data_IF_893562021205
#
_entry.id   IF_893562021205
#
_cell.length_a   1.000
_cell.length_b   1.000
_cell.length_c   1.000
_cell.angle_alpha   90.00
_cell.angle_beta   90.00
_cell.angle_gamma   90.00
#
_symmetry.space_group_name_H-M   'P 1'
#
loop_
_entity.id
_entity.type
_entity.pdbx_description
1 polymer ?
#
# COMPACT_ATOMS: atom_id res chain seq x y z
N UNK A 1 -40.32 -2.19 -69.63
CA UNK A 1 -39.86 -3.62 -70.01
C UNK A 1 -38.65 -3.76 -69.80
N UNK A 2 -38.12 -5.06 -69.02
CA UNK A 2 -36.76 -5.23 -69.24
C UNK A 2 -35.54 -4.52 -69.73
N UNK A 3 -34.36 -4.65 -68.42
CA UNK A 3 -32.96 -5.56 -67.95
C UNK A 3 -31.99 -5.40 -69.05
N UNK A 4 -31.38 -5.35 -68.30
CA UNK A 4 -29.49 -5.56 -68.14
C UNK A 4 -28.84 -5.30 -69.50
N UNK A 5 -27.61 -4.38 -69.12
CA UNK A 5 -26.32 -4.93 -69.04
C UNK A 5 -24.94 -3.72 -68.62
N UNK A 6 -24.16 -3.66 -67.65
CA UNK A 6 -22.85 -3.65 -68.51
C UNK A 6 -21.94 -2.20 -68.40
N UNK A 7 -21.38 -1.21 -68.45
CA UNK A 7 -20.12 -1.54 -67.59
C UNK A 7 -19.32 -0.14 -66.91
N UNK A 8 -18.39 -0.59 -66.10
CA UNK A 8 -17.55 0.71 -65.50
C UNK A 8 -17.81 1.86 -65.43
N UNK A 9 -17.09 2.41 -64.34
CA UNK A 9 -15.97 2.84 -63.43
C UNK A 9 -15.75 3.03 -62.47
N UNK A 10 -15.26 2.51 -61.44
CA UNK A 10 -14.15 3.24 -60.34
C UNK A 10 -14.95 4.13 -58.76
N UNK A 11 -15.18 3.15 -58.07
CA UNK A 11 -14.52 3.88 -56.86
C UNK A 11 -14.39 2.08 -55.79
N UNK A 12 -13.25 1.79 -55.72
CA UNK A 12 -13.24 0.28 -54.80
C UNK A 12 -12.24 0.76 -54.03
N UNK A 13 -12.07 0.83 -52.87
CA UNK A 13 -10.71 0.66 -51.88
C UNK A 13 -10.96 1.20 -50.49
N UNK A 14 -11.35 0.42 -49.72
CA UNK A 14 -10.66 0.20 -48.45
C UNK A 14 -11.13 1.03 -47.26
N UNK A 15 -12.22 0.34 -46.83
CA UNK A 15 -12.68 0.18 -44.86
C UNK A 15 -12.06 -0.40 -44.25
N UNK A 16 -10.93 -0.03 -44.02
CA UNK A 16 -10.16 -0.81 -42.95
C UNK A 16 -11.09 -1.19 -41.86
N UNK A 17 -11.95 -1.74 -41.59
CA UNK A 17 -12.23 -2.52 -40.65
C UNK A 17 -10.78 -2.90 -39.28
N UNK A 18 -9.85 -1.97 -39.11
CA UNK A 18 -8.98 -1.98 -38.14
C UNK A 18 -9.89 -2.63 -36.66
N UNK A 19 -10.05 -4.20 -36.36
CA UNK A 19 -10.55 -4.88 -35.40
C UNK A 19 -8.84 -5.33 -34.71
N UNK A 20 -8.94 -4.08 -33.98
CA UNK A 20 -7.43 -4.60 -33.53
C UNK A 20 -7.51 -5.72 -32.24
N UNK A 21 -7.49 -7.01 -32.71
CA UNK A 21 -7.57 -7.94 -31.86
C UNK A 21 -5.89 -7.95 -31.11
N UNK A 22 -5.72 -6.95 -30.22
CA UNK A 22 -5.27 -6.98 -29.19
C UNK A 22 -5.15 -8.33 -28.18
N UNK A 23 -4.30 -9.40 -28.85
CA UNK A 23 -4.37 -10.55 -28.34
C UNK A 23 -3.98 -10.19 -26.93
N UNK A 24 -4.32 -9.60 -25.52
CA UNK A 24 -3.79 -9.90 -24.72
C UNK A 24 -3.62 -10.90 -24.28
N UNK A 25 -1.62 -11.13 -24.06
CA UNK A 25 -0.87 -12.31 -23.68
C UNK A 25 -1.27 -12.51 -22.33
N UNK A 26 -2.83 -13.25 -21.89
CA UNK A 26 -3.29 -13.24 -20.99
C UNK A 26 -2.31 -13.94 -19.72
N UNK A 27 -1.31 -13.32 -19.21
CA UNK A 27 -0.78 -14.03 -17.80
C UNK A 27 -1.02 -12.76 -16.83
N UNK A 28 -1.50 -12.79 -15.41
CA UNK A 28 -1.82 -11.99 -14.55
C UNK A 28 -1.34 -12.23 -13.55
N UNK A 29 -0.62 -13.89 -13.24
CA UNK A 29 0.13 -13.95 -12.37
C UNK A 29 1.23 -14.30 -12.46
N UNK A 30 2.29 -13.71 -11.96
CA UNK A 30 3.82 -14.42 -12.06
C UNK A 30 4.11 -15.17 -10.57
N UNK A 31 4.62 -16.53 -11.01
CA UNK A 31 4.88 -17.38 -10.02
C UNK A 31 6.12 -17.31 -9.91
N UNK A 32 7.16 -16.61 -9.14
CA UNK A 32 8.25 -16.64 -8.56
C UNK A 32 9.16 -18.20 -7.57
N UNK A 33 10.26 -17.98 -7.36
CA UNK A 33 11.09 -18.54 -6.34
C UNK A 33 11.99 -18.01 -5.99
N UNK A 34 12.65 -17.93 -5.02
CA UNK A 34 13.65 -17.21 -4.48
C UNK A 34 13.45 -16.90 -2.94
N UNK A 35 14.64 -15.20 -2.58
CA UNK A 35 14.63 -14.62 -1.59
C UNK A 35 14.26 -13.13 -1.59
N UNK A 36 13.97 -12.29 -0.62
CA UNK A 36 13.87 -11.15 -0.80
C UNK A 36 14.52 -10.31 0.37
N UNK A 37 15.48 -9.84 0.56
CA UNK A 37 16.16 -9.02 1.97
C UNK A 37 15.69 -7.70 1.87
N UNK A 38 15.78 -7.08 2.79
CA UNK A 38 16.08 -5.62 2.75
C UNK A 38 16.32 -4.89 4.34
N UNK A 39 17.01 -4.10 4.47
CA UNK A 39 17.33 -3.37 5.66
C UNK A 39 17.08 -2.04 5.67
N UNK A 40 16.30 -1.42 6.45
CA UNK A 40 16.01 -0.02 6.35
C UNK A 40 16.15 0.28 7.80
N UNK A 41 16.14 2.06 7.79
CA UNK A 41 15.99 2.90 8.80
C UNK A 41 14.58 3.73 8.31
N UNK A 42 13.50 3.83 9.20
CA UNK A 42 12.34 4.18 9.11
C UNK A 42 12.40 5.12 10.32
N UNK A 43 11.57 6.51 9.30
CA UNK A 43 11.24 7.39 10.12
C UNK A 43 10.11 7.76 9.98
N UNK A 44 9.29 7.65 10.79
CA UNK A 44 7.74 7.90 10.39
C UNK A 44 7.06 9.25 11.56
N UNK A 45 6.46 10.07 11.16
CA UNK A 45 6.10 11.30 11.42
C UNK A 45 4.51 11.10 11.47
N UNK A 46 4.04 11.58 12.82
CA UNK A 46 2.75 11.90 12.47
C UNK A 46 2.09 13.24 13.24
N UNK A 47 1.41 13.83 12.33
CA UNK A 47 1.15 15.37 13.13
C UNK A 47 -0.44 15.42 12.78
N UNK A 48 -0.94 15.51 14.36
CA UNK A 48 -2.21 16.34 14.29
C UNK A 48 -2.38 17.78 14.40
N UNK A 49 -3.56 18.49 13.63
CA UNK A 49 -3.25 20.20 13.67
C UNK A 49 -4.42 20.43 13.75
N UNK A 50 -4.48 20.73 14.84
CA UNK A 50 -6.13 21.84 15.14
C UNK A 50 -6.39 23.24 15.81
N UNK A 51 -7.69 23.98 15.17
CA UNK A 51 -7.45 25.41 16.14
C UNK A 51 -7.81 25.38 17.18
N UNK A 52 -7.72 24.39 17.85
CA UNK A 52 -7.64 24.20 19.46
C UNK A 52 -8.78 22.79 19.96
N UNK A 53 -8.42 22.30 20.22
CA UNK A 53 -9.07 20.65 21.13
C UNK A 53 -9.36 21.21 22.09
N UNK A 54 -10.83 21.23 22.97
CA UNK A 54 -11.36 21.51 24.05
C UNK A 54 -11.66 20.64 25.06
N UNK A 55 -11.09 19.36 24.28
CA UNK A 55 -11.11 18.19 25.27
C UNK A 55 -9.70 17.37 25.83
N UNK A 56 -9.22 16.45 26.13
CA UNK A 56 -8.28 16.18 26.37
C UNK A 56 -7.79 14.90 25.04
N UNK A 57 -6.65 14.67 24.45
CA UNK A 57 -6.77 14.59 23.55
C UNK A 57 -5.83 12.80 23.37
N UNK A 58 -6.22 11.48 23.10
CA UNK A 58 -5.85 10.50 23.34
C UNK A 58 -5.40 10.19 22.01
N UNK A 59 -4.00 9.59 21.93
CA UNK A 59 -3.73 8.84 20.36
C UNK A 59 -3.08 7.33 21.18
N UNK A 60 -3.95 6.75 19.90
CA UNK A 60 -3.44 5.11 20.32
C UNK A 60 -2.21 5.17 18.83
N UNK A 61 -1.13 4.60 18.79
CA UNK A 61 -0.14 3.67 18.18
C UNK A 61 0.37 1.98 18.06
N UNK A 62 0.37 1.57 17.16
CA UNK A 62 1.12 0.27 17.49
C UNK A 62 2.85 0.38 16.89
N UNK A 63 3.38 -0.66 17.71
CA UNK A 63 4.99 -0.61 17.77
C UNK A 63 5.17 -1.60 17.21
N UNK A 64 6.00 -1.54 15.65
CA UNK A 64 6.43 -2.71 15.60
C UNK A 64 7.47 -3.49 15.90
N UNK A 65 7.11 -5.10 16.45
CA UNK A 65 7.71 -6.17 17.09
C UNK A 65 8.08 -6.83 15.71
N UNK A 66 9.07 -7.39 16.23
CA UNK A 66 10.25 -8.74 15.54
C UNK A 66 9.56 -9.99 15.65
N UNK A 67 9.22 -10.74 14.38
CA UNK A 67 8.48 -12.33 14.58
C UNK A 67 9.08 -13.13 13.41
N UNK A 68 8.84 -13.73 13.30
CA UNK A 68 9.42 -14.85 12.67
C UNK A 68 8.29 -15.99 12.10
N UNK A 69 7.64 -16.18 10.78
CA UNK A 69 6.64 -16.76 10.23
C UNK A 69 6.98 -17.70 9.54
N UNK A 70 6.41 -18.17 8.58
CA UNK A 70 6.69 -19.48 7.71
C UNK A 70 7.61 -18.81 6.47
N UNK A 71 6.79 -17.93 5.86
CA UNK A 71 7.49 -17.36 4.65
C UNK A 71 8.12 -15.91 4.57
N UNK A 72 8.12 -15.46 6.17
CA UNK A 72 8.62 -13.95 6.15
C UNK A 72 9.36 -13.65 7.59
N UNK A 73 9.93 -12.65 8.03
CA UNK A 73 10.23 -12.69 9.29
C UNK A 73 10.61 -11.05 9.34
N UNK A 74 10.39 -10.89 10.16
CA UNK A 74 11.29 -9.35 10.44
C UNK A 74 11.79 -9.29 11.57
N UNK A 75 12.57 -8.13 12.14
CA UNK A 75 13.75 -8.13 13.24
C UNK A 75 13.65 -6.38 13.46
N UNK A 76 13.34 -5.74 14.47
CA UNK A 76 13.17 -4.48 14.85
C UNK A 76 14.32 -4.09 15.90
N UNK A 77 14.76 -3.47 15.22
CA UNK A 77 15.64 -2.75 16.47
C UNK A 77 15.92 -1.43 16.66
N UNK A 78 16.92 -0.45 17.43
CA UNK A 78 16.69 0.66 17.84
C UNK A 78 15.55 1.57 17.75
N UNK A 79 14.09 1.08 18.16
CA UNK A 79 13.17 1.77 18.16
C UNK A 79 13.17 2.67 19.11
N UNK A 80 13.02 4.50 18.70
CA UNK A 80 13.01 5.27 19.68
C UNK A 80 11.87 6.06 19.06
N UNK A 81 11.22 6.78 20.02
CA UNK A 81 9.73 7.16 20.05
C UNK A 81 10.22 8.85 20.60
N UNK A 82 9.60 9.97 19.88
CA UNK A 82 9.79 11.36 20.36
C UNK A 82 8.02 11.96 20.24
N UNK A 83 7.97 12.90 20.90
CA UNK A 83 6.73 14.04 21.11
C UNK A 83 6.62 14.93 21.76
N UNK A 84 5.65 15.74 20.43
CA UNK A 84 6.30 17.48 20.85
C UNK A 84 4.55 17.80 20.57
N UNK A 85 4.43 18.70 22.08
CA UNK A 85 4.74 18.42 22.66
C UNK A 85 4.64 17.12 23.60
N UNK A 86 5.16 16.83 25.10
CA UNK A 86 5.05 15.97 25.56
C UNK A 86 4.04 15.93 25.93
N UNK A 87 3.03 14.45 26.30
CA UNK A 87 1.93 13.80 26.73
C UNK A 87 2.18 13.87 27.98
N UNK A 88 0.93 14.12 28.63
CA UNK A 88 0.54 13.98 30.07
C UNK A 88 0.07 12.56 30.39
N UNK A 89 -0.10 11.50 29.57
CA UNK A 89 0.20 9.94 30.09
C UNK A 89 0.62 9.57 29.08
N UNK A 90 1.76 8.18 28.85
CA UNK A 90 1.80 7.46 28.47
C UNK A 90 1.72 5.92 29.14
N UNK A 91 0.77 5.29 28.10
CA UNK A 91 0.42 4.20 28.72
C UNK A 91 1.15 2.68 27.74
N UNK A 92 1.86 1.64 28.07
CA UNK A 92 2.10 0.73 26.85
C UNK A 92 1.72 -0.48 27.51
N UNK A 93 0.92 -1.41 26.76
CA UNK A 93 0.88 -2.19 26.77
C UNK A 93 0.62 -3.46 25.84
N UNK A 94 0.07 -4.57 25.81
CA UNK A 94 0.14 -5.52 24.93
C UNK A 94 -1.96 -5.83 24.41
N UNK A 95 -2.08 -5.73 23.62
CA UNK A 95 -3.91 -6.28 23.58
C UNK A 95 -3.73 -7.31 22.97
N UNK A 96 -5.14 -7.54 23.16
CA UNK A 96 -5.62 -9.51 23.26
C UNK A 96 -5.23 -10.11 22.23
N UNK A 97 -4.68 -8.81 20.87
CA UNK A 97 -4.33 -9.78 19.75
C UNK A 97 -2.70 -9.88 19.76
N UNK A 98 -2.02 -9.48 20.68
CA UNK A 98 -0.60 -9.50 21.16
C UNK A 98 0.22 -8.64 20.28
N UNK A 99 -0.38 -7.27 20.40
CA UNK A 99 0.41 -5.77 19.60
C UNK A 99 0.62 -5.02 20.94
N UNK A 100 2.05 -4.48 20.43
CA UNK A 100 2.40 -3.46 21.20
C UNK A 100 1.68 -1.97 21.31
N UNK A 101 1.24 -1.53 21.97
CA UNK A 101 0.38 -0.19 21.78
C UNK A 101 0.86 0.26 22.76
N UNK A 102 0.76 1.78 22.14
CA UNK A 102 1.74 3.07 23.23
C UNK A 102 0.31 4.00 23.15
N UNK A 103 -0.34 4.17 24.16
CA UNK A 103 -1.36 5.08 24.26
C UNK A 103 -0.99 6.63 24.57
N UNK A 104 -1.04 7.51 24.35
CA UNK A 104 -0.57 8.50 24.48
C UNK A 104 -1.82 9.78 24.42
N UNK A 105 -1.68 10.60 25.88
CA UNK A 105 -3.02 11.72 26.40
C UNK A 105 -1.85 13.05 26.45
N UNK A 106 -3.16 13.88 25.81
CA UNK A 106 -2.57 15.02 25.83
C UNK A 106 -4.00 16.03 26.93
N UNK A 107 -3.31 16.65 27.31
CA UNK A 107 -4.52 17.62 28.33
C UNK A 107 -4.89 18.42 27.44
N UNK A 108 -5.97 19.27 27.16
CA UNK A 108 -6.98 20.31 26.47
C UNK A 108 -5.54 21.68 26.28
N UNK A 109 -6.24 22.12 25.35
CA UNK A 109 -5.93 23.29 24.11
C UNK A 109 -4.14 22.84 23.76
N UNK A 110 -4.40 21.46 23.58
CA UNK A 110 -2.99 21.58 22.35
C UNK A 110 -3.28 21.80 20.69
N UNK A 111 -2.71 22.55 20.11
CA UNK A 111 -3.38 22.58 18.84
C UNK A 111 -2.47 22.23 17.60
N UNK A 112 -0.33 21.51 18.23
CA UNK A 112 0.41 20.74 17.24
C UNK A 112 0.09 19.76 18.13
N UNK A 113 0.58 18.25 17.56
CA UNK A 113 1.07 17.02 18.42
C UNK A 113 1.65 16.41 16.98
N UNK A 114 2.87 16.63 17.20
CA UNK A 114 3.78 15.42 16.53
C UNK A 114 4.37 14.23 17.59
N UNK A 115 4.49 13.07 16.76
CA UNK A 115 5.27 12.07 16.99
C UNK A 115 6.17 11.48 16.27
N UNK A 116 7.02 11.45 16.64
CA UNK A 116 8.09 10.33 15.70
C UNK A 116 8.31 9.09 16.06
N UNK A 117 8.69 8.29 15.35
CA UNK A 117 8.84 6.89 15.09
C UNK A 117 10.10 6.82 14.80
N UNK A 118 11.14 6.31 15.50
CA UNK A 118 12.66 5.48 14.74
C UNK A 118 12.64 4.39 15.02
N UNK A 119 13.11 4.01 13.69
CA UNK A 119 13.60 2.63 14.19
C UNK A 119 14.15 1.35 12.79
N UNK A 120 15.16 0.84 12.79
CA UNK A 120 15.82 -0.04 12.16
C UNK A 120 14.85 -1.19 11.93
N UNK A 121 14.22 -1.61 10.43
CA UNK A 121 14.04 -3.24 10.31
C UNK A 121 14.99 -3.75 8.66
N UNK A 122 14.82 -5.62 9.47
CA UNK A 122 15.61 -5.88 8.81
C UNK A 122 14.36 -6.70 8.03
N UNK A 123 13.95 -7.24 6.65
CA UNK A 123 12.59 -7.54 6.42
C UNK A 123 13.15 -8.63 5.28
N UNK A 124 12.60 -10.53 5.96
CA UNK A 124 13.21 -11.34 5.24
C UNK A 124 11.65 -12.09 4.77
N UNK A 125 11.84 -12.38 3.19
CA UNK A 125 10.88 -13.02 2.56
C UNK A 125 11.43 -13.94 1.85
N UNK A 126 10.65 -15.56 1.91
CA UNK A 126 11.37 -16.71 0.66
C UNK A 126 9.80 -16.74 0.15
N UNK A 127 10.03 -17.24 -1.13
CA UNK A 127 9.05 -17.66 -2.11
C UNK A 127 9.52 -18.57 -2.33
N UNK A 128 9.18 -19.47 -1.36
CA UNK A 128 9.14 -21.11 -1.82
C UNK A 128 8.34 -21.51 -2.30
N UNK A 129 7.72 -22.68 -3.38
CA UNK A 129 6.55 -23.48 -3.18
C UNK A 129 6.01 -23.91 -2.37
N UNK A 130 4.48 -23.34 -2.30
CA UNK A 130 4.03 -23.06 -1.32
C UNK A 130 2.55 -24.58 -1.03
N UNK A 131 2.76 -25.66 -0.37
CA UNK A 131 1.64 -26.49 -0.60
C UNK A 131 1.30 -27.00 1.16
N UNK A 132 -0.15 -27.21 1.20
CA UNK A 132 -1.06 -27.17 1.57
C UNK A 132 -1.83 -28.28 2.12
N UNK A 133 -1.68 -29.19 2.93
CA UNK A 133 -3.01 -30.41 2.85
C UNK A 133 -4.19 -30.18 3.73
N UNK A 134 -4.05 -28.91 4.65
CA UNK A 134 -4.69 -28.31 5.47
C UNK A 134 -6.31 -29.16 4.92
N UNK A 135 -6.89 -29.78 5.43
CA UNK A 135 -8.60 -29.93 5.29
C UNK A 135 -9.37 -28.87 5.28
N UNK A 136 -10.69 -28.69 4.36
CA UNK A 136 -11.80 -27.50 4.15
C UNK A 136 -12.90 -28.77 4.41
N UNK A 137 -14.19 -27.95 5.75
CA UNK A 137 -13.81 -27.08 6.35
C UNK A 137 -12.34 -27.47 7.33
N UNK A 138 -11.85 -25.78 7.89
CA UNK A 138 -11.10 -26.50 9.17
C UNK A 138 -11.46 -26.71 10.25
N UNK A 139 -10.83 -27.70 10.73
CA UNK A 139 -10.53 -28.13 12.15
C UNK A 139 -9.44 -27.14 12.86
N UNK A 140 -10.00 -26.42 14.10
CA UNK A 140 -9.13 -25.22 15.17
C UNK A 140 -9.45 -25.95 16.04
N UNK A 141 -7.99 -25.50 16.97
CA UNK A 141 -7.64 -25.52 18.22
C UNK A 141 -8.21 -23.86 19.09
N UNK A 142 -8.73 -24.57 20.03
CA UNK A 142 -9.19 -23.75 20.80
C UNK A 142 -8.93 -21.84 20.77
N UNK A 143 -7.82 -21.84 20.78
CA UNK A 143 -6.74 -20.34 20.45
C UNK A 143 -7.03 -19.56 19.24
N UNK A 144 -7.48 -20.33 18.31
CA UNK A 144 -7.48 -19.73 16.96
C UNK A 144 -8.94 -18.72 17.18
N UNK A 145 -9.61 -19.21 17.35
CA UNK A 145 -11.05 -18.66 17.54
C UNK A 145 -11.13 -17.13 17.21
N UNK A 146 -10.39 -16.71 18.10
CA UNK A 146 -10.72 -14.98 17.79
C UNK A 146 -10.43 -14.09 16.74
N UNK A 147 -9.67 -15.12 16.08
CA UNK A 147 -9.64 -14.70 14.42
C UNK A 147 -10.76 -15.10 13.31
N UNK A 148 -11.49 -16.09 14.11
CA UNK A 148 -12.60 -16.02 13.42
C UNK A 148 -13.90 -15.06 13.64
N UNK A 149 -13.75 -14.17 14.80
CA UNK A 149 -15.14 -13.16 15.24
C UNK A 149 -15.15 -12.46 14.33
N UNK A 150 -16.35 -12.28 14.17
CA UNK A 150 -17.61 -11.37 13.07
C UNK A 150 -17.15 -9.69 14.33
N UNK A 151 -17.47 -8.75 12.79
CA UNK A 151 -17.58 -7.14 13.39
C UNK A 151 -18.15 -6.70 13.00
N UNK A 152 -17.87 -5.48 13.02
CA UNK A 152 -18.94 -4.38 12.45
C UNK A 152 -18.19 -4.09 10.69
N UNK A 153 -17.03 -3.79 10.65
CA UNK A 153 -16.20 -3.88 9.38
C UNK A 153 -16.15 -5.24 8.60
N UNK A 154 -15.83 -5.95 9.21
CA UNK A 154 -15.91 -7.42 8.49
C UNK A 154 -16.94 -8.55 9.33
N UNK A 155 -18.19 -8.23 8.61
CA UNK A 155 -19.42 -8.99 9.37
C UNK A 155 -19.08 -10.59 8.80
N UNK A 156 -18.58 -11.18 9.16
CA UNK A 156 -18.65 -13.00 8.87
C UNK A 156 -20.01 -13.17 8.29
N UNK A 157 -20.79 -12.62 9.59
CA UNK A 157 -22.04 -13.18 9.77
C UNK A 157 -23.25 -12.83 9.29
N UNK A 158 -22.79 -11.93 7.90
CA UNK A 158 -23.50 -11.59 7.40
C UNK A 158 -23.80 -12.70 6.18
N UNK A 159 -25.30 -11.96 5.26
CA UNK A 159 -25.92 -13.41 4.76
C UNK A 159 -25.32 -13.30 3.57
N UNK A 160 -24.80 -12.49 2.50
CA UNK A 160 -24.38 -12.26 1.38
C UNK A 160 -22.50 -12.43 1.32
N UNK A 161 -22.14 -12.51 2.50
CA UNK A 161 -20.65 -12.73 3.41
C UNK A 161 -20.52 -13.87 3.03
N UNK A 162 -21.65 -14.97 3.58
CA UNK A 162 -21.53 -16.37 3.68
C UNK A 162 -21.99 -17.09 2.70
N UNK A 163 -23.05 -16.19 1.97
CA UNK A 163 -23.00 -16.70 0.15
C UNK A 163 -22.34 -16.57 -0.58
N UNK A 164 -21.56 -15.99 -0.96
CA UNK A 164 -20.30 -15.71 -1.54
C UNK A 164 -19.14 -16.32 -0.85
N UNK A 165 -18.84 -16.37 0.40
CA UNK A 165 -18.01 -17.87 0.50
C UNK A 165 -18.13 -18.81 0.11
N UNK A 166 -19.34 -19.38 0.51
CA UNK A 166 -19.62 -20.78 0.62
C UNK A 166 -20.06 -21.25 -1.20
N UNK A 167 -20.15 -20.36 -2.06
CA UNK A 167 -20.10 -20.60 -3.22
C UNK A 167 -19.22 -20.66 -3.91
N UNK A 168 -17.69 -19.41 -3.00
CA UNK A 168 -16.84 -20.04 -3.73
C UNK A 168 -15.69 -21.26 -3.14
N UNK A 169 -16.11 -21.67 -1.87
CA UNK A 169 -15.88 -22.64 -1.64
C UNK A 169 -16.39 -24.13 -1.78
N UNK A 170 -17.23 -23.93 -3.22
CA UNK A 170 -18.49 -25.05 -3.43
C UNK A 170 -17.02 -26.38 -4.00
N UNK A 171 -17.67 -27.88 -3.30
CA UNK A 171 -16.59 -28.68 -3.71
C UNK A 171 -14.99 -28.84 -3.87
N UNK A 172 -14.31 -27.57 -2.85
CA UNK A 172 -13.20 -27.68 -2.46
C UNK A 172 -12.88 -28.15 -1.08
N UNK A 173 -12.23 -29.26 -0.79
CA UNK A 173 -11.47 -30.15 -0.31
C UNK A 173 -10.47 -29.84 1.00
N UNK A 174 -9.65 -29.12 0.19
CA UNK A 174 -8.14 -28.13 0.87
C UNK A 174 -8.33 -27.02 1.42
N UNK A 175 -8.01 -26.20 1.96
CA UNK A 175 -8.08 -24.88 2.17
C UNK A 175 -7.94 -24.34 1.68
N UNK A 176 -6.20 -24.36 0.90
CA UNK A 176 -5.42 -23.66 -0.14
C UNK A 176 -6.30 -23.16 -1.00
N UNK A 177 -6.97 -24.46 -1.80
CA UNK A 177 -7.52 -24.27 -2.78
C UNK A 177 -8.97 -23.43 -2.63
N UNK A 178 -10.02 -22.99 -1.36
CA UNK A 178 -10.48 -22.23 -1.24
C UNK A 178 -10.05 -20.88 -1.01
N UNK A 179 -8.67 -20.68 -0.55
CA UNK A 179 -8.23 -19.00 -0.49
C UNK A 179 -7.84 -18.77 -1.22
N UNK A 180 -7.29 -19.71 -2.08
CA UNK A 180 -7.01 -19.26 -3.71
C UNK A 180 -8.40 -18.62 -5.13
N UNK A 181 -9.24 -19.46 -4.61
CA UNK A 181 -10.65 -18.88 -5.25
C UNK A 181 -11.04 -17.84 -4.83
N UNK A 182 -11.24 -17.56 -3.35
CA UNK A 182 -11.43 -16.06 -2.60
C UNK A 182 -10.59 -14.80 -3.24
N UNK A 183 -9.02 -15.12 -3.59
CA UNK A 183 -8.36 -14.58 -3.86
C UNK A 183 -8.26 -14.15 -5.59
N UNK A 184 -8.63 -15.06 -6.47
CA UNK A 184 -8.96 -14.87 -7.60
C UNK A 184 -10.42 -14.27 -7.82
N UNK A 185 -11.39 -14.47 -6.67
CA UNK A 185 -12.71 -13.93 -7.22
C UNK A 185 -12.36 -12.60 -6.61
N UNK A 186 -11.57 -11.81 -6.02
CA UNK A 186 -11.78 -10.80 -5.01
C UNK A 186 -10.46 -9.83 -6.19
N UNK A 187 -9.69 -10.46 -6.87
CA UNK A 187 -9.19 -9.46 -8.10
C UNK A 187 -9.20 -9.18 -8.88
N UNK A 188 -10.83 -10.14 -9.78
CA UNK A 188 -11.33 -9.65 -11.14
C UNK A 188 -12.78 -9.23 -10.95
N UNK A 189 -13.24 -9.15 -9.46
CA UNK A 189 -14.65 -8.62 -8.73
C UNK A 189 -14.45 -7.33 -8.06
N UNK A 190 -13.27 -6.88 -7.66
CA UNK A 190 -13.45 -5.30 -7.21
C UNK A 190 -12.10 -5.16 -7.36
N UNK A 191 -12.16 -3.84 -7.95
CA UNK A 191 -11.37 -2.94 -8.12
C UNK A 191 -10.75 -2.47 -6.99
N UNK A 192 -9.17 -2.05 -6.72
CA UNK A 192 -8.27 -1.47 -5.70
C UNK A 192 -8.85 -0.10 -6.36
N UNK A 193 -9.22 1.14 -5.23
CA UNK A 193 -9.02 1.92 -5.58
C UNK A 193 -8.13 2.59 -5.09
N UNK A 194 -7.41 4.45 -6.13
CA UNK A 194 -6.15 5.03 -5.34
C UNK A 194 -6.44 6.07 -4.96
N UNK A 195 -7.93 5.97 -4.52
CA UNK A 195 -8.38 7.73 -3.92
C UNK A 195 -8.03 7.82 -2.54
N UNK A 196 -7.75 8.86 -1.70
CA UNK A 196 -7.28 8.84 -0.14
C UNK A 196 -8.03 8.26 0.63
N UNK A 197 -7.58 7.34 1.61
CA UNK A 197 -8.37 6.61 2.70
C UNK A 197 -10.09 7.13 3.12
N UNK A 198 -9.68 8.87 3.19
CA UNK A 198 -10.82 9.26 4.25
C UNK A 198 -12.07 8.86 3.54
N UNK A 199 -12.30 8.73 1.75
CA UNK A 199 -13.51 9.05 1.21
C UNK A 199 -14.27 7.39 0.88
N UNK A 200 -13.87 6.67 1.42
CA UNK A 200 -14.59 5.42 1.32
C UNK A 200 -14.92 4.36 2.73
N UNK A 201 -15.96 4.41 2.85
CA UNK A 201 -16.39 3.60 3.46
C UNK A 201 -15.60 2.42 3.60
N UNK A 202 -14.47 1.99 4.63
CA UNK A 202 -13.48 0.97 4.49
C UNK A 202 -14.73 -0.08 5.29
N UNK A 203 -15.98 -0.55 5.27
CA UNK A 203 -16.39 -1.81 5.74
C UNK A 203 -16.44 -2.91 4.58
N UNK A 204 -16.53 -4.29 4.74
CA UNK A 204 -16.80 -4.89 3.64
C UNK A 204 -18.17 -4.71 2.88
N UNK A 205 -18.99 -4.50 3.37
CA UNK A 205 -20.11 -4.68 3.00
C UNK A 205 -20.58 -3.66 1.85
N UNK A 206 -19.89 -2.34 1.81
CA UNK A 206 -19.88 -0.90 1.23
C UNK A 206 -18.98 -1.90 0.16
N UNK A 207 -17.88 -2.15 0.20
CA UNK A 207 -17.14 -2.63 -0.99
C UNK A 207 -17.49 -3.74 -1.93
N UNK A 208 -18.30 -4.06 -1.20
CA UNK A 208 -19.20 -5.90 -1.70
C UNK A 208 -20.12 -4.94 -2.92
N UNK A 209 -20.90 -4.14 -2.40
CA UNK A 209 -21.76 -3.52 -3.23
C UNK A 209 -20.95 -2.12 -4.01
N UNK A 210 -20.36 -1.57 -4.02
CA UNK A 210 -19.10 -0.29 -4.90
C UNK A 210 -18.42 -1.69 -5.52
N UNK A 211 -18.42 -2.68 -5.78
CA UNK A 211 -17.13 -3.09 -6.09
C UNK A 211 -15.57 -2.82 -6.33
N UNK A 212 -15.81 -1.50 -5.23
CA UNK A 212 -14.76 -1.00 -5.06
C UNK A 212 -14.02 -0.94 -3.64
N UNK A 213 -12.93 -0.51 -3.95
CA UNK A 213 -12.66 -0.38 -2.18
C UNK A 213 -10.69 0.02 -1.98
N UNK A 214 -10.57 0.52 -0.93
CA UNK A 214 -8.74 1.10 -0.56
C UNK A 214 -8.68 -0.16 -0.39
N UNK A 215 -7.37 -0.06 0.49
CA UNK A 215 -6.46 -2.10 0.80
C UNK A 215 -6.94 -1.85 1.95
N UNK A 216 -7.55 -0.91 2.72
CA UNK A 216 -8.70 -1.20 3.94
C UNK A 216 -9.57 -2.24 3.77
N UNK A 217 -10.65 -1.85 3.15
CA UNK A 217 -11.61 -1.91 2.42
C UNK A 217 -11.59 -3.59 2.15
N UNK A 218 -10.45 -3.91 0.96
CA UNK A 218 -10.64 -4.96 0.28
C UNK A 218 -9.96 -5.65 1.04
N UNK A 219 -9.23 -5.70 2.34
CA UNK A 219 -8.47 -6.51 3.30
C UNK A 219 -9.92 -6.86 4.10
N UNK A 220 -10.65 -5.79 4.71
CA UNK A 220 -12.08 -5.99 5.60
C UNK A 220 -12.93 -7.67 4.62
N UNK A 221 -12.99 -6.88 3.24
CA UNK A 221 -14.16 -7.58 2.86
C UNK A 221 -13.27 -9.05 2.40
N UNK A 222 -12.21 -9.35 2.36
CA UNK A 222 -11.21 -10.97 2.40
C UNK A 222 -11.63 -11.09 3.72
N UNK A 223 -11.22 -10.87 4.78
CA UNK A 223 -11.15 -10.75 6.38
C UNK A 223 -12.78 -11.52 6.38
N UNK A 224 -13.86 -10.87 6.06
CA UNK A 224 -15.31 -11.26 6.29
C UNK A 224 -15.71 -12.33 5.66
N UNK A 225 -15.23 -12.38 4.18
CA UNK A 225 -15.32 -13.85 3.69
C UNK A 225 -14.73 -15.17 3.58
N UNK A 226 -13.73 -14.92 4.41
CA UNK A 226 -12.88 -16.30 5.39
C UNK A 226 -13.70 -16.31 6.24
N UNK A 227 -13.73 -15.73 7.19
CA UNK A 227 -14.10 -15.83 8.35
C UNK A 227 -15.63 -16.06 8.45
N UNK A 228 -16.66 -15.88 7.91
CA UNK A 228 -18.14 -16.42 7.47
C UNK A 228 -17.96 -17.74 6.52
N UNK A 229 -16.82 -18.79 5.97
CA UNK A 229 -17.04 -19.87 6.25
C UNK A 229 -15.66 -20.94 7.12
N UNK A 230 -15.74 -19.82 7.91
CA UNK A 230 -14.35 -20.90 9.43
C UNK A 230 -12.85 -21.35 8.97
N UNK A 231 -12.33 -19.94 8.27
CA UNK A 231 -11.02 -20.01 7.81
C UNK A 231 -10.37 -18.67 9.03
N UNK A 232 -9.74 -19.02 10.07
CA UNK A 232 -9.11 -17.89 10.64
C UNK A 232 -8.27 -16.97 9.65
N UNK A 233 -8.39 -15.99 9.99
CA UNK A 233 -7.97 -14.65 9.05
C UNK A 233 -7.52 -13.29 10.41
N UNK A 234 -6.48 -12.48 9.91
CA UNK A 234 -5.88 -11.48 10.46
C UNK A 234 -6.11 -10.68 9.19
N UNK A 235 -6.53 -9.19 9.27
CA UNK A 235 -6.25 -7.80 8.68
C UNK A 235 -4.72 -7.52 9.95
N UNK A 236 -4.22 -7.11 8.80
CA UNK A 236 -2.35 -6.26 9.01
C UNK A 236 -2.33 -5.10 8.79
N UNK A 237 -1.81 -4.15 9.59
CA UNK A 237 -1.20 -2.91 9.22
C UNK A 237 0.04 -3.15 9.25
N UNK A 238 0.70 -2.17 8.30
CA UNK A 238 2.10 -1.55 8.22
C UNK A 238 2.45 -0.89 7.87
N UNK A 239 3.56 -0.24 6.97
CA UNK A 239 4.46 0.29 6.40
C UNK A 239 4.94 0.26 5.67
N UNK A 240 5.14 0.89 4.42
CA UNK A 240 5.53 0.29 3.20
C UNK A 240 6.73 1.30 2.83
N UNK A 241 7.47 1.39 2.01
CA UNK A 241 8.89 1.88 1.40
C UNK A 241 9.16 1.51 0.42
N UNK A 242 9.40 2.28 -0.65
CA UNK A 242 9.71 2.41 -2.06
C UNK A 242 11.29 2.06 -2.41
N UNK A 243 10.46 1.03 -3.18
CA UNK A 243 12.01 0.42 -4.04
C UNK A 243 11.34 -0.52 -5.21
N UNK A 244 11.72 0.11 -6.34
CA UNK A 244 11.56 -0.77 -7.79
C UNK A 244 11.84 -2.50 -7.13
N UNK A 245 10.88 -3.16 -7.51
CA UNK A 245 11.34 -4.85 -7.20
C UNK A 245 11.18 -5.10 -9.10
N UNK A 246 12.07 -5.44 -9.42
CA UNK A 246 12.28 -6.31 -10.87
C UNK A 246 12.14 -7.66 -11.02
N UNK A 247 11.40 -7.82 -11.67
CA UNK A 247 11.39 -9.26 -12.46
C UNK A 247 11.48 -9.51 -14.02
N UNK A 248 12.88 -10.01 -14.41
CA UNK A 248 12.88 -10.32 -15.68
C UNK A 248 11.91 -11.57 -16.37
N UNK A 249 11.56 -11.40 -17.22
CA UNK A 249 11.04 -13.01 -17.61
C UNK A 249 11.60 -12.48 -19.25
N UNK A 250 12.08 -13.49 -20.20
CA UNK A 250 12.72 -12.99 -21.45
C UNK A 250 13.58 -11.91 -21.60
N UNK A 251 12.76 -11.39 -22.65
CA UNK A 251 12.65 -9.80 -22.56
C UNK A 251 12.19 -8.53 -22.37
N UNK A 252 11.30 -9.42 -21.09
CA UNK A 252 10.24 -7.97 -21.00
C UNK A 252 10.81 -7.81 -19.13
N UNK A 253 10.68 -6.78 -18.51
CA UNK A 253 10.48 -6.44 -17.06
C UNK A 253 9.68 -6.17 -16.52
N UNK A 254 9.08 -6.47 -15.64
CA UNK A 254 7.93 -6.51 -14.78
C UNK A 254 8.55 -5.73 -13.31
N UNK A 255 7.94 -4.77 -13.17
CA UNK A 255 8.23 -4.09 -11.87
C UNK A 255 7.06 -3.51 -11.25
N UNK A 256 7.47 -3.77 -9.57
CA UNK A 256 6.61 -3.73 -8.44
C UNK A 256 7.11 -3.04 -7.80
N UNK A 257 6.04 -1.56 -7.14
CA UNK A 257 6.90 -0.37 -6.21
C UNK A 257 5.59 -0.25 -5.65
N UNK A 258 6.14 0.06 -4.17
CA UNK A 258 5.23 0.52 -3.19
C UNK A 258 5.70 2.07 -2.70
N UNK A 259 4.24 2.31 -2.54
CA UNK A 259 4.66 3.95 -2.01
C UNK A 259 4.90 3.94 -0.90
N UNK A 260 5.78 5.42 0.03
CA UNK A 260 5.91 5.69 1.12
C UNK A 260 4.81 5.30 2.26
N UNK A 261 3.78 4.32 2.37
CA UNK A 261 2.57 5.24 3.35
C UNK A 261 2.42 3.99 4.64
N UNK A 262 1.28 4.01 4.97
CA UNK A 262 0.94 3.09 5.53
C UNK A 262 0.23 1.70 4.56
N UNK A 263 -0.41 0.68 5.15
CA UNK A 263 -0.21 -0.41 3.84
C UNK A 263 -0.55 -1.61 5.19
N UNK A 264 -2.33 -1.88 4.29
CA UNK A 264 -2.92 -3.09 5.00
C UNK A 264 -2.61 -4.20 3.65
N UNK A 265 -3.07 -5.35 4.47
CA UNK A 265 -2.92 -6.79 3.79
C UNK A 265 -3.62 -7.62 5.20
N UNK A 266 -3.83 -9.16 4.15
CA UNK A 266 -4.51 -9.86 5.38
C UNK A 266 -3.27 -11.50 5.65
N UNK A 267 -3.29 -12.04 6.25
CA UNK A 267 -2.61 -13.16 6.94
C UNK A 267 -3.61 -14.23 7.11
N UNK A 268 -3.92 -15.21 6.53
CA UNK A 268 -4.65 -16.61 6.74
C UNK A 268 -4.03 -17.43 7.66
N UNK A 269 -4.59 -18.07 8.22
CA UNK A 269 -3.80 -18.93 9.36
C UNK A 269 -4.27 -20.32 8.65
N UNK A 270 -3.25 -21.58 8.50
CA UNK A 270 -3.18 -23.15 7.52
C UNK A 270 -2.61 -23.71 8.96
N UNK A 271 -3.45 -24.66 9.12
CA UNK A 271 -2.98 -25.51 10.50
C UNK A 271 -1.51 -25.91 10.30
N UNK A 272 -0.87 -26.38 8.80
CA UNK A 272 0.00 -27.13 8.55
C UNK A 272 1.19 -26.31 8.46
N UNK A 273 0.84 -25.07 7.91
CA UNK A 273 2.83 -23.64 6.98
C UNK A 273 2.03 -22.74 7.63
N UNK A 274 1.11 -22.06 8.87
CA UNK A 274 1.16 -21.35 9.61
C UNK A 274 0.25 -20.05 8.95
N UNK A 275 0.80 -19.09 8.95
CA UNK A 275 0.33 -17.80 8.27
C UNK A 275 0.91 -17.32 7.10
N UNK A 276 0.01 -17.17 6.02
CA UNK A 276 0.37 -17.04 4.70
C UNK A 276 -0.54 -15.42 4.64
N UNK A 277 -0.11 -14.84 3.95
CA UNK A 277 -0.34 -13.18 3.35
C UNK A 277 -1.23 -12.99 1.80
N UNK A 278 -2.52 -11.82 1.97
CA UNK A 278 -2.68 -11.75 0.91
C UNK A 278 -2.31 -10.19 0.58
N UNK A 279 -1.77 -9.63 -0.04
CA UNK A 279 -1.74 -8.04 -0.32
C UNK A 279 -2.40 -7.60 -1.55
N UNK A 280 -3.80 -7.19 -1.86
CA UNK A 280 -4.83 -6.24 -2.56
C UNK A 280 -4.08 -5.69 -3.71
N UNK A 281 -2.61 -5.19 -3.64
CA UNK A 281 -1.81 -4.30 -4.49
C UNK A 281 -0.93 -5.11 -5.27
N UNK A 282 -1.67 -6.59 -4.90
CA UNK A 282 -1.14 -7.82 -6.40
C UNK A 282 0.35 -8.83 -5.50
N UNK A 283 -0.18 -9.10 -4.40
CA UNK A 283 0.15 -10.60 -3.87
C UNK A 283 -0.15 -11.41 -3.19
N UNK A 284 -0.39 -12.56 -4.01
CA UNK A 284 -0.79 -14.03 -3.39
C UNK A 284 0.21 -14.72 -2.72
N UNK A 285 -0.56 -15.23 -1.81
CA UNK A 285 0.49 -16.01 -0.85
C UNK A 285 1.76 -15.06 -0.41
N UNK A 286 1.79 -14.40 -0.10
CA UNK A 286 3.36 -13.71 0.88
C UNK A 286 3.12 -12.32 0.73
N UNK A 287 4.02 -11.73 0.96
CA UNK A 287 4.38 -9.75 0.92
C UNK A 287 5.99 -9.94 0.17
N UNK A 288 5.89 -8.23 0.23
CA UNK A 288 7.49 -8.09 -0.83
C UNK A 288 8.20 -8.16 0.67
N UNK A 289 9.57 -7.87 0.71
CA UNK A 289 10.46 -7.73 2.23
C UNK A 289 10.25 -6.00 2.14
N UNK A 290 9.35 -5.43 1.34
CA UNK A 290 9.53 -3.70 1.64
C UNK A 290 7.95 -3.51 2.36
N UNK A 291 7.81 -4.29 2.73
CA UNK A 291 6.58 -4.30 3.95
C UNK A 291 6.87 -4.60 5.59
N UNK A 292 6.68 -3.50 6.41
CA UNK A 292 7.44 -3.27 7.66
C UNK A 292 5.46 -3.52 8.36
N UNK A 293 5.35 -4.74 9.30
CA UNK A 293 4.15 -4.98 10.10
C UNK A 293 4.59 -4.71 11.28
N UNK A 294 2.95 -3.73 11.89
CA UNK A 294 2.97 -2.79 13.29
C UNK A 294 1.70 -3.84 14.31
N UNK A 295 0.87 -3.91 13.63
CA UNK A 295 -0.42 -4.53 14.03
C UNK A 295 -0.82 -5.35 13.59
N UNK A 296 -1.50 -7.02 13.78
CA UNK A 296 -2.62 -7.49 13.26
C UNK A 296 -3.80 -7.87 14.06
N UNK A 297 -4.73 -8.26 13.70
CA UNK A 297 -6.20 -7.98 14.87
C UNK A 297 -7.62 -8.31 13.18
N UNK A 298 -8.68 -8.46 13.87
CA UNK A 298 -9.87 -9.00 13.29
C UNK A 298 -10.01 -8.13 11.80
N UNK A 299 -10.07 -6.74 11.93
CA UNK A 299 -9.72 -5.67 11.02
C UNK A 299 -9.42 -4.59 11.15
N UNK A 300 -9.51 -3.86 10.27
CA UNK A 300 -8.80 -2.68 10.09
C UNK A 300 -9.15 -1.77 11.40
N UNK A 301 -9.97 -1.56 12.13
CA UNK A 301 -10.34 -1.01 13.20
C UNK A 301 -9.32 -1.32 14.24
N UNK A 302 -8.95 -2.62 14.49
CA UNK A 302 -8.71 -3.23 15.60
C UNK A 302 -7.38 -2.80 15.34
N UNK A 303 -6.41 -2.54 14.21
CA UNK A 303 -5.01 -2.25 14.04
C UNK A 303 -4.75 -0.89 13.48
N UNK A 304 -5.68 -0.76 13.64
CA UNK A 304 -5.30 1.54 12.71
C UNK A 304 -5.23 1.83 14.12
N UNK A 305 -3.80 2.26 14.58
CA UNK A 305 -3.78 3.34 15.49
C UNK A 305 -4.82 4.89 15.04
N UNK A 306 -5.47 5.75 16.11
CA UNK A 306 -6.11 6.71 15.79
C UNK A 306 -6.04 7.72 17.06
N UNK A 307 -6.47 8.68 16.42
CA UNK A 307 -6.96 10.12 17.44
C UNK A 307 -8.11 9.49 17.84
N UNK A 308 -8.12 10.02 19.15
CA UNK A 308 -9.58 9.78 20.22
C UNK A 308 -10.72 10.65 19.59
N UNK A 309 -12.00 10.72 19.95
CA UNK A 309 -13.06 11.05 19.01
C UNK A 309 -13.19 12.75 19.36
N UNK A 310 -12.48 13.10 20.33
CA UNK A 310 -11.79 14.67 20.72
C UNK A 310 -11.37 15.09 19.23
N UNK A 311 -10.43 14.42 18.48
CA UNK A 311 -9.57 14.52 17.79
C UNK A 311 -10.07 14.64 16.44
N UNK A 312 -11.51 13.75 15.64
CA UNK A 312 -11.93 13.70 14.44
C UNK A 312 -12.48 14.98 13.46
N UNK A 313 -12.48 15.88 14.09
CA UNK A 313 -12.09 17.06 13.24
C UNK A 313 -11.06 18.17 13.04
N UNK A 314 -9.79 17.43 13.62
CA UNK A 314 -8.24 17.71 13.07
C UNK A 314 -7.56 17.60 11.82
N UNK A 315 -6.73 18.33 11.47
CA UNK A 315 -5.90 17.24 10.53
C UNK A 315 -5.09 16.88 10.73
N UNK A 316 -5.17 15.59 10.19
CA UNK A 316 -4.07 14.36 10.22
C UNK A 316 -2.87 14.46 9.15
N UNK A 317 -1.78 14.39 9.48
CA UNK A 317 -0.42 14.24 8.31
C UNK A 317 0.35 13.24 8.57
N UNK A 318 0.73 12.33 7.74
CA UNK A 318 1.47 11.79 8.24
C UNK A 318 2.42 11.16 7.39
N UNK A 319 3.78 11.28 7.62
CA UNK A 319 5.45 11.35 7.07
C UNK A 319 6.04 10.46 7.00
N UNK A 320 6.40 9.49 6.10
CA UNK A 320 6.97 8.43 5.87
C UNK A 320 8.35 8.21 5.32
N UNK A 321 9.57 7.98 5.54
CA UNK A 321 10.62 8.45 5.05
C UNK A 321 11.36 6.93 5.60
N UNK A 322 12.42 6.79 4.28
CA UNK A 322 13.28 5.51 5.14
C UNK A 322 14.89 5.82 4.37
N UNK A 323 15.63 5.47 5.10
CA UNK A 323 17.15 5.10 4.70
C UNK A 323 17.32 3.39 4.41
N UNK A 324 17.09 3.03 3.06
CA UNK A 324 17.56 1.95 2.27
C UNK A 324 18.69 1.50 2.66
N UNK A 325 18.96 0.66 3.84
CA UNK A 325 20.68 0.74 4.11
C UNK A 325 21.37 -0.32 2.82
N UNK A 326 20.42 -1.90 2.94
CA UNK A 326 20.47 -2.85 1.73
C UNK A 326 18.64 -3.50 0.87
N UNK A 327 19.27 -3.97 0.04
CA UNK A 327 17.80 -4.45 -0.49
C UNK A 327 18.47 -5.42 -1.78
N UNK A 328 18.30 -6.50 -1.34
CA UNK A 328 18.53 -7.56 -1.89
C UNK A 328 17.06 -8.50 -2.66
N UNK A 329 16.87 -9.06 -3.83
CA UNK A 329 16.34 -10.14 -4.72
C UNK A 329 17.31 -10.96 -5.49
N UNK A 330 16.85 -12.15 -5.56
CA UNK A 330 16.78 -13.32 -6.29
C UNK A 330 15.66 -13.62 -7.22
N UNK A 331 14.44 -13.22 -7.06
CA UNK A 331 13.57 -14.01 -7.29
C UNK A 331 13.43 -13.90 -8.97
N UNK A 332 13.25 -15.89 -9.27
CA UNK A 332 13.36 -16.03 -10.64
C UNK A 332 11.72 -16.74 -10.64
N UNK A 333 11.95 -16.55 -12.18
CA UNK A 333 10.23 -16.62 -12.60
C UNK A 333 10.13 -18.12 -13.15
N UNK A 334 9.22 -18.21 -12.37
CA UNK A 334 9.25 -20.54 -12.89
C UNK A 334 7.76 -20.39 -13.73
N UNK A 335 6.66 -19.45 -13.36
CA UNK A 335 5.25 -19.97 -14.38
C UNK A 335 4.81 -18.68 -14.62
N UNK A 336 3.89 -18.51 -15.39
CA UNK A 336 2.54 -17.66 -15.58
C UNK A 336 1.01 -18.20 -15.48
N UNK A 337 0.58 -18.26 -14.35
CA UNK A 337 -0.68 -18.27 -14.55
C UNK A 337 -2.19 -16.99 -14.68
N UNK A 338 -2.43 -17.84 -15.91
CA UNK A 338 -3.90 -17.02 -16.84
C UNK A 338 -4.88 -16.75 -15.98
N UNK A 339 -4.92 -15.59 -15.56
CA UNK A 339 -6.50 -15.43 -14.19
C UNK A 339 -7.33 -14.62 -14.74
N UNK A 340 -6.98 -13.47 -15.73
CA UNK A 340 -7.57 -12.31 -16.80
C UNK A 340 -8.07 -11.25 -15.71
N UNK A 341 -6.90 -10.84 -14.78
CA UNK A 341 -7.06 -9.82 -14.00
C UNK A 341 -6.81 -8.23 -14.43
N UNK A 342 -7.45 -7.49 -13.75
CA UNK A 342 -6.98 -6.16 -14.88
C UNK A 342 -5.17 -5.57 -14.18
N UNK A 343 -4.48 -6.47 -13.48
CA UNK A 343 -3.39 -5.93 -12.91
C UNK A 343 -2.28 -7.13 -12.85
N UNK A 344 -1.19 -6.80 -12.60
CA UNK A 344 -0.21 -8.15 -11.98
C UNK A 344 -0.35 -8.71 -11.06
N UNK A 345 0.10 -9.64 -10.89
CA UNK A 345 -0.34 -10.13 -9.29
C UNK A 345 1.03 -11.30 -9.09
N UNK A 346 2.11 -10.77 -7.91
CA UNK A 346 3.01 -11.75 -7.94
C UNK A 346 2.38 -12.87 -6.87
N UNK A 347 3.55 -14.03 -7.02
CA UNK A 347 2.69 -15.04 -6.14
C UNK A 347 3.82 -15.72 -5.87
N UNK A 348 4.38 -16.80 -4.81
CA UNK A 348 5.33 -18.10 -4.92
C UNK A 348 4.19 -18.87 -6.02
N UNK A 349 5.17 -20.14 -5.94
CA UNK A 349 4.92 -21.40 -6.59
C UNK A 349 3.68 -22.04 -5.50
N UNK A 350 2.56 -22.26 -6.31
CA UNK A 350 1.51 -22.77 -5.47
C UNK A 350 0.92 -24.14 -5.83
N UNK A 351 0.69 -25.33 -4.81
CA UNK A 351 0.26 -26.17 -5.14
C UNK A 351 -1.36 -25.98 -4.78
N UNK A 352 -1.88 -25.50 -6.01
CA UNK A 352 -3.78 -25.58 -6.19
C UNK A 352 -3.91 -26.53 -6.95
N UNK A 353 -5.23 -26.99 -6.97
CA UNK A 353 -5.88 -27.55 -8.20
C UNK A 353 -6.15 -26.60 -9.45
N UNK A 354 -6.40 -27.32 -10.42
CA UNK A 354 -6.79 -26.66 -11.82
C UNK A 354 -8.23 -25.77 -11.72
N UNK A 355 -9.04 -26.39 -10.77
CA UNK A 355 -10.59 -25.78 -10.70
C UNK A 355 -10.28 -24.36 -10.97
N UNK A 356 -11.31 -24.19 -11.84
CA UNK A 356 -12.06 -22.64 -11.64
C UNK A 356 -12.66 -21.95 -10.44
N UNK A 357 -12.75 -21.27 -9.99
CA UNK A 357 -13.71 -20.78 -8.89
C UNK A 357 -14.95 -20.57 -9.58
N UNK A 358 -15.85 -21.33 -8.98
CA UNK A 358 -17.25 -21.09 -9.72
C UNK A 358 -17.96 -19.79 -9.14
N UNK A 359 -18.06 -19.01 -9.86
CA UNK A 359 -18.07 -17.22 -10.01
C UNK A 359 -20.32 -17.51 -9.40
N UNK A 360 -20.41 -16.81 -8.22
CA UNK A 360 -21.72 -17.04 -7.40
C UNK A 360 -22.38 -15.83 -7.87
N UNK A 361 -24.14 -16.18 -8.37
CA UNK A 361 -25.00 -15.62 -8.80
C UNK A 361 -24.85 -14.04 -8.18
N UNK A 362 -24.41 -13.28 -8.51
CA UNK A 362 -24.81 -11.84 -7.55
C UNK A 362 -26.19 -11.20 -7.65
N UNK A 363 -26.96 -11.42 -8.77
CA UNK A 363 -28.52 -11.41 -8.88
C UNK A 363 -28.81 -12.02 -7.37
N UNK A 364 -28.92 -11.34 -6.70
CA UNK A 364 -29.94 -12.05 -4.96
C UNK A 364 -30.63 -11.01 -4.47
N UNK A 365 -31.96 -10.63 -4.72
CA UNK A 365 -32.73 -9.81 -3.85
C UNK A 365 -31.75 -9.48 -2.51
N UNK A 366 -32.23 -8.09 -2.93
CA UNK A 366 -31.32 -6.91 -1.86
C UNK A 366 -30.08 -6.74 -1.66
N UNK A 367 -29.14 -7.47 -2.22
CA UNK A 367 -27.97 -6.97 -2.97
C UNK A 367 -28.11 -5.67 -4.47
N UNK A 368 -27.79 -4.49 -4.26
CA UNK A 368 -28.05 -3.49 -5.29
C UNK A 368 -26.12 -3.39 -5.54
N UNK A 369 -25.81 -3.75 -6.48
CA UNK A 369 -24.56 -3.82 -6.94
C UNK A 369 -24.63 -2.19 -7.70
N UNK A 370 -23.45 -1.21 -7.55
CA UNK A 370 -23.04 0.03 -8.23
C UNK A 370 -22.49 -0.37 -9.52
N UNK A 371 -23.47 0.16 -10.31
CA UNK A 371 -22.51 0.32 -11.78
C UNK A 371 -22.17 1.29 -11.97
N UNK A 372 -20.22 0.96 -12.16
CA UNK A 372 -19.64 1.91 -12.55
C UNK A 372 -18.98 2.02 -13.64
N UNK A 373 -19.43 3.07 -14.50
CA UNK A 373 -18.48 3.23 -15.81
C UNK A 373 -16.89 3.24 -15.70
N UNK A 374 -16.66 2.26 -17.04
CA UNK A 374 -15.07 2.32 -16.80
C UNK A 374 -14.45 2.77 -18.16
N UNK A 375 -14.05 4.16 -17.51
CA UNK A 375 -12.92 5.00 -18.61
C UNK A 375 -11.98 4.29 -19.18
N UNK A 376 -10.80 3.52 -19.30
CA UNK A 376 -10.18 3.19 -19.81
C UNK A 376 -8.93 4.44 -20.12
N UNK A 377 -8.26 5.04 -19.07
CA UNK A 377 -7.34 5.44 -19.90
C UNK A 377 -6.07 4.70 -20.55
N UNK A 378 -5.85 4.91 -21.98
CA UNK A 378 -5.73 3.96 -23.49
C UNK A 378 -4.67 5.18 -23.81
N UNK A 379 -3.30 4.96 -22.92
CA UNK A 379 -2.04 5.94 -23.63
C UNK A 379 -0.95 6.05 -22.33
N UNK A 380 -0.20 5.06 -22.62
CA UNK A 380 1.13 5.69 -21.97
C UNK A 380 2.14 3.82 -22.57
N UNK A 381 2.85 4.03 -23.39
CA UNK A 381 3.79 3.12 -23.84
C UNK A 381 5.08 2.66 -23.04
N UNK A 382 5.37 2.34 -22.18
CA UNK A 382 6.58 1.93 -20.77
C UNK A 382 5.63 1.88 -19.87
N UNK A 383 5.51 0.56 -19.65
CA UNK A 383 4.62 -0.20 -18.14
C UNK A 383 5.21 0.01 -17.16
N UNK A 384 5.14 1.71 -16.92
CA UNK A 384 5.51 2.26 -15.39
C UNK A 384 3.91 1.93 -14.47
N UNK A 385 3.46 0.53 -13.83
CA UNK A 385 2.85 0.64 -13.15
C UNK A 385 3.08 1.37 -11.73
N UNK A 386 2.13 3.07 -11.80
CA UNK A 386 2.18 3.82 -10.98
C UNK A 386 1.25 3.70 -9.61
N UNK A 387 2.29 3.48 -8.60
CA UNK A 387 1.17 3.35 -7.19
C UNK A 387 1.63 4.70 -6.29
N UNK A 388 1.88 5.96 -7.25
CA UNK A 388 2.75 6.81 -6.17
C UNK A 388 1.36 8.19 -6.07
N UNK A 389 0.45 7.66 -5.15
CA UNK A 389 -0.43 9.38 -4.90
C UNK A 389 0.89 10.55 -4.34
N UNK A 390 1.09 11.04 -4.79
CA UNK A 390 2.40 12.21 -4.28
C UNK A 390 1.70 13.24 -4.38
N UNK A 391 0.90 13.62 -3.42
CA UNK A 391 0.33 14.73 -2.92
C UNK A 391 0.79 15.60 -1.95
N UNK A 392 1.35 16.69 -2.08
CA UNK A 392 2.12 17.73 -1.21
C UNK A 392 3.15 17.97 -0.68
N UNK A 393 4.12 16.75 -0.58
CA UNK A 393 5.47 16.75 -0.42
C UNK A 393 6.50 16.72 -1.80
N UNK A 394 7.31 17.05 -1.98
CA UNK A 394 8.43 17.23 -2.52
C UNK A 394 9.54 16.31 -2.16
N UNK A 395 9.28 15.10 -2.06
CA UNK A 395 9.91 13.79 -1.66
C UNK A 395 10.94 13.53 -3.17
N UNK A 396 12.17 14.27 -3.27
CA UNK A 396 12.87 13.79 -4.17
C UNK A 396 14.27 13.25 -4.09
N UNK A 397 14.88 12.19 -4.22
CA UNK A 397 15.90 11.70 -4.01
C UNK A 397 16.63 12.67 -5.07
N UNK A 398 17.72 13.47 -3.94
CA UNK A 398 19.34 14.02 -5.32
C UNK A 398 20.07 13.29 -5.61
N UNK A 399 20.12 13.05 -7.09
CA UNK A 399 20.71 12.16 -7.71
C UNK A 399 22.42 13.71 -8.69
N UNK A 400 23.07 12.87 -8.54
CA UNK A 400 24.56 13.55 -9.37
C UNK A 400 24.19 14.41 -10.28
N UNK A 401 23.44 14.24 -11.15
CA UNK A 401 23.03 15.11 -12.27
C UNK A 401 21.82 15.67 -12.76
N UNK A 402 20.84 16.30 -11.95
CA UNK A 402 19.91 16.81 -11.51
C UNK A 402 19.90 18.48 -10.51
N UNK A 403 19.49 19.40 -11.05
CA UNK A 403 19.30 20.80 -10.57
C UNK A 403 17.18 21.21 -10.48
N UNK A 404 17.20 20.69 -9.30
CA UNK A 404 15.70 21.13 -8.97
C UNK A 404 15.56 22.43 -8.88
N UNK A 405 14.24 22.96 -9.43
CA UNK A 405 13.91 24.89 -8.98
C UNK A 405 12.81 24.69 -8.49
N UNK A 406 12.28 25.35 -7.83
CA UNK A 406 10.85 25.96 -7.03
C UNK A 406 10.33 27.15 -7.10
N UNK A 407 9.40 27.71 -7.87
CA UNK A 407 9.10 29.09 -7.58
C UNK A 407 7.85 29.57 -6.83
N UNK A 408 8.57 30.80 -5.73
CA UNK A 408 7.20 31.07 -4.95
C UNK A 408 7.15 32.76 -5.56
N UNK A 409 6.03 33.20 -5.49
CA UNK A 409 5.28 34.95 -6.17
C UNK A 409 5.45 35.65 -4.95
N UNK A 410 6.81 36.73 -4.87
CA UNK A 410 6.78 37.30 -3.45
C UNK A 410 5.49 38.63 -4.34
N UNK A 411 4.91 39.09 -3.12
CA UNK A 411 3.63 40.23 -3.63
C UNK A 411 4.12 41.20 -3.15
N UNK A 412 5.14 41.67 -3.05
CA UNK A 412 5.65 43.08 -2.61
C UNK A 412 7.57 42.75 -2.40
N UNK A 413 8.17 43.90 -2.56
CA UNK A 413 9.81 43.72 -2.44
C UNK A 413 9.63 43.63 -1.30
N UNK A 414 10.93 42.59 -1.39
CA UNK A 414 11.65 42.22 0.11
C UNK A 414 13.10 42.20 0.25
N UNK A 415 13.72 42.83 1.07
CA UNK A 415 15.29 42.39 1.23
C UNK A 415 15.68 41.10 1.92
N UNK A 416 16.57 40.17 1.16
CA UNK A 416 16.81 38.86 2.01
C UNK A 416 18.49 39.05 2.25
N UNK A 417 18.37 38.42 3.74
CA UNK A 417 19.18 38.71 4.35
C UNK A 417 19.94 37.34 5.18
N UNK A 418 18.94 36.41 4.84
CA UNK A 418 19.05 34.61 5.40
C UNK A 418 18.06 34.09 4.76
N UNK A 419 18.28 33.03 4.05
CA UNK A 419 17.33 31.76 3.76
C UNK A 419 17.56 30.34 4.38
N UNK A 420 16.33 30.33 4.77
CA UNK A 420 16.13 28.36 5.98
C UNK A 420 15.67 27.55 4.86
N UNK A 421 16.16 26.73 4.83
CA UNK A 421 15.83 25.53 4.24
C UNK A 421 15.08 24.21 4.89
N UNK A 422 14.35 23.83 5.20
CA UNK A 422 13.89 22.42 6.53
C UNK A 422 14.62 21.30 5.21
N UNK A 423 15.74 20.72 4.84
CA UNK A 423 16.31 19.91 4.52
C UNK A 423 17.06 18.34 5.26
N UNK A 424 16.38 17.53 4.64
CA UNK A 424 16.65 15.90 4.69
C UNK A 424 17.72 15.53 4.10
N UNK A 425 19.30 15.32 4.71
CA UNK A 425 20.51 15.05 4.50
C UNK A 425 20.35 13.12 4.10
N UNK A 426 20.16 12.87 2.80
CA UNK A 426 19.97 11.68 2.43
C UNK A 426 21.14 10.77 1.55
N UNK A 427 21.73 11.66 1.00
CA UNK A 427 23.63 10.96 1.19
C UNK A 427 24.53 12.02 1.76
N UNK A 428 26.00 11.34 1.95
CA UNK A 428 27.50 11.99 2.37
C UNK A 428 28.11 12.34 1.21
N UNK A 429 27.29 12.74 0.02
CA UNK A 429 28.36 13.14 -1.29
C UNK A 429 27.59 14.18 -2.12
N UNK A 430 28.29 15.26 -1.68
CA UNK A 430 28.09 16.56 -2.66
C UNK A 430 27.94 17.95 -2.56
N UNK A 431 27.38 18.87 -2.89
CA UNK A 431 27.18 20.13 -2.56
C UNK A 431 25.97 20.94 -2.60
N UNK A 432 25.46 21.83 -1.68
CA UNK A 432 24.17 22.18 -1.65
C UNK A 432 24.02 24.05 -1.26
N UNK A 433 23.35 24.25 -2.28
CA UNK A 433 23.40 26.09 -2.72
C UNK A 433 21.91 26.21 -2.72
N UNK A 434 21.79 27.45 -3.35
CA UNK A 434 20.10 28.24 -3.49
C UNK A 434 20.53 29.04 -4.56
N UNK A 435 20.05 28.51 -5.64
CA UNK A 435 20.35 29.91 -6.62
C UNK A 435 18.77 30.99 -6.93
N UNK A 436 18.82 32.27 -7.20
CA UNK A 436 18.19 33.23 -7.02
C UNK A 436 18.10 33.15 -8.79
N UNK A 437 16.93 33.49 -9.39
CA UNK A 437 16.66 33.92 -11.33
C UNK A 437 15.89 35.42 -10.88
N UNK A 438 16.27 35.92 -11.77
CA UNK A 438 15.17 36.92 -12.06
C UNK A 438 13.59 36.18 -12.74
N UNK A 439 12.91 37.01 -12.47
CA UNK A 439 11.34 36.58 -13.58
C UNK A 439 11.13 36.88 -14.50
N UNK A 440 11.33 35.87 -15.65
CA UNK A 440 10.87 36.56 -16.57
C UNK A 440 9.87 36.26 -17.84
N UNK A 441 8.79 36.65 -17.49
CA UNK A 441 7.50 36.22 -17.71
C UNK A 441 6.90 34.84 -16.78
N UNK A 442 7.19 34.62 -16.03
CA UNK A 442 6.72 33.74 -15.19
C UNK A 442 8.44 32.34 -15.69
N UNK A 443 9.37 32.60 -16.27
CA UNK A 443 10.30 31.49 -16.15
C UNK A 443 11.24 31.89 -15.74
N UNK A 444 12.67 31.75 -15.38
CA UNK A 444 13.64 31.67 -14.72
C UNK A 444 14.35 32.26 -15.60
N UNK A 445 15.15 33.55 -15.71
CA UNK A 445 15.78 34.43 -16.47
C UNK A 445 17.25 34.70 -15.70
N UNK A 446 18.08 35.57 -15.71
CA UNK A 446 19.30 35.68 -15.26
C UNK A 446 19.31 35.52 -13.67
N UNK A 447 20.55 34.52 -13.91
CA UNK A 447 21.06 34.26 -12.17
C UNK A 447 21.25 35.66 -11.51
N UNK A 448 20.58 35.99 -10.47
CA UNK A 448 20.95 37.15 -9.85
C UNK A 448 21.98 37.06 -8.62
N UNK A 449 21.75 35.84 -7.72
CA UNK A 449 22.33 35.46 -6.49
C UNK A 449 21.92 33.91 -6.71
N UNK A 450 23.46 33.71 -5.82
CA UNK A 450 24.09 31.83 -5.62
C UNK A 450 24.68 32.03 -4.27
N UNK A 451 23.92 31.52 -3.12
CA UNK A 451 24.50 31.05 -1.63
C UNK A 451 25.64 30.21 -1.93
N UNK A 452 26.50 30.70 -0.41
CA UNK A 452 27.41 29.68 -0.37
C UNK A 452 26.83 28.55 -0.41
N UNK A 453 28.13 27.32 -0.96
CA UNK A 453 28.21 25.93 -0.81
C UNK A 453 28.23 25.43 0.16
N UNK A 454 27.11 25.08 0.93
CA UNK A 454 27.47 23.85 1.96
C UNK A 454 28.01 22.29 1.85
N UNK A 455 29.40 22.17 1.86
CA UNK A 455 29.17 20.48 1.35
C UNK A 455 28.61 19.88 2.48
N UNK A 456 28.10 18.77 1.53
CA UNK A 456 26.88 17.70 2.66
C UNK A 456 27.71 16.71 3.56
N UNK A 457 29.23 16.69 3.47
CA UNK A 457 29.55 15.86 4.22
C UNK A 457 29.87 16.67 5.56
N UNK A 458 29.85 17.97 6.04
CA UNK A 458 29.69 18.80 7.19
C UNK A 458 28.34 18.89 7.44
N UNK A 459 27.47 18.36 6.88
CA UNK A 459 26.17 18.30 7.89
C UNK A 459 25.85 17.15 8.29
N UNK A 460 25.47 17.29 9.91
CA UNK A 460 24.89 15.97 10.27
C UNK A 460 23.87 15.13 9.43
N UNK A 461 24.47 14.14 9.42
CA UNK A 461 22.92 13.04 8.95
C UNK A 461 21.93 13.16 9.66
N UNK A 462 20.65 13.64 8.69
CA UNK A 462 19.09 13.89 9.36
C UNK A 462 19.21 14.57 10.77
N UNK A 463 19.41 16.11 10.65
CA UNK A 463 18.98 17.02 11.47
C UNK A 463 17.48 16.79 11.63
N UNK A 464 17.19 15.88 12.03
CA UNK A 464 15.69 15.77 12.81
C UNK A 464 15.08 16.59 13.50
N UNK A 465 15.72 17.15 14.94
CA UNK A 465 15.51 17.95 15.27
C UNK A 465 15.29 19.10 15.29
N UNK A 466 15.97 19.70 14.39
CA UNK A 466 16.17 21.09 13.39
C UNK A 466 16.99 21.16 12.21
N UNK A 467 15.50 20.55 10.84
CA UNK A 467 16.01 20.23 9.38
C UNK A 467 16.56 21.78 9.36
N UNK A 468 16.35 22.48 9.52
CA UNK A 468 16.53 23.89 9.40
C UNK A 468 18.09 24.27 8.37
N UNK A 469 18.49 24.02 7.43
CA UNK A 469 20.00 24.65 6.82
C UNK A 469 19.77 25.93 6.90
N UNK A 470 20.71 27.03 7.08
CA UNK A 470 21.19 28.12 6.77
C UNK A 470 21.64 27.95 5.98
N UNK A 471 21.13 29.20 5.14
CA UNK A 471 22.21 29.59 3.97
C UNK A 471 22.43 30.69 4.10
N UNK A 472 23.43 31.51 3.95
CA UNK A 472 24.03 32.65 4.35
C UNK A 472 23.74 33.77 3.15
N UNK A 473 22.99 34.77 2.40
CA UNK A 473 23.14 35.43 1.39
C UNK A 473 24.37 36.57 1.41
#
# INVERSE_FOLDING_TARGET
MTIMRKLKTCMAGIIFAFFLFFNYTGADTIQVEGEMRSTVTAYITQRLSSSGLENDVTYKMFIPESYTETLNAQKISWLRKSYGPPPATINEFKDDFGNNVVELTWNKNVHIIQIDLQFNAETFVNFTTLSSESPFPVTLSDGDSKYLTSTELSPADDFYINYIGRALSYNLNRQIDVVNSIFIWLDKNIRLSNLPENSSSGDALSVLQKREGGDKGVCNLAAALLKGIGIPVRVVKGVSFQKEITINIDKQKYIFDHSNNNRYWIEIYFPDIGWVSYDPRGMHFGVTSHLVKFSAGPDSDYVSGGWGVSAENADTQGDYIYDIKSDFSNLEFQSFKKNNFDKIVLSPVVSVGDETPQEPSLEIEGLQLENIPVELETGVIGILFDNSTLTQSLDIVATRNKVYAQKFTLKFPITVTEIRLPLIKFSDEGNIWVDFFADKDGVPGDRLFRTYRIDSTKLRFMMIENPWLTFPV
#
